data_IF_741070090925
#
_entry.id   IF_741070090925
#
_cell.length_a   1.000
_cell.length_b   1.000
_cell.length_c   1.000
_cell.angle_alpha   90.00
_cell.angle_beta   90.00
_cell.angle_gamma   90.00
#
_symmetry.space_group_name_H-M   'P 1'
#
loop_
_entity.id
_entity.type
_entity.pdbx_description
1 polymer ?
#
# COMPACT_ATOMS: atom_id res chain seq x y z
N UNK A 1 26.58 27.06 37.91
CA UNK A 1 26.60 25.71 37.47
C UNK A 1 25.75 26.09 36.11
N UNK A 2 26.05 25.82 34.88
CA UNK A 2 25.20 25.93 33.54
C UNK A 2 24.78 24.94 33.43
N UNK A 3 23.17 24.87 33.89
CA UNK A 3 22.23 23.86 33.17
C UNK A 3 23.22 23.37 31.83
N UNK A 4 23.45 22.30 31.77
CA UNK A 4 23.95 21.64 29.99
C UNK A 4 22.95 21.41 29.46
N UNK A 5 22.60 22.42 28.27
CA UNK A 5 21.50 22.48 28.15
C UNK A 5 21.10 21.02 26.59
N UNK A 6 19.70 20.51 26.88
CA UNK A 6 20.05 19.20 25.89
C UNK A 6 19.43 20.20 24.23
N UNK A 7 20.55 19.37 23.62
CA UNK A 7 20.40 19.82 22.09
C UNK A 7 19.10 19.21 21.68
N UNK A 8 18.35 19.73 20.70
CA UNK A 8 17.70 19.33 19.87
C UNK A 8 18.09 18.54 18.41
N UNK A 9 17.57 17.26 18.24
CA UNK A 9 18.46 15.91 17.20
C UNK A 9 18.19 16.95 15.94
N UNK A 10 17.42 17.35 14.99
CA UNK A 10 17.91 18.51 14.06
C UNK A 10 19.39 19.13 13.99
N UNK A 11 19.53 19.74 14.87
CA UNK A 11 20.52 20.30 15.10
C UNK A 11 22.02 19.67 15.19
N UNK A 12 21.85 18.56 15.55
CA UNK A 12 23.19 17.48 15.44
C UNK A 12 23.67 17.61 13.98
N UNK A 13 25.25 17.71 14.37
CA UNK A 13 26.21 18.05 13.08
C UNK A 13 27.06 16.79 13.40
N UNK A 14 27.40 16.18 12.26
CA UNK A 14 28.65 15.26 12.21
C UNK A 14 30.00 15.68 12.33
N UNK A 15 30.89 15.15 13.17
CA UNK A 15 31.79 15.82 14.04
C UNK A 15 31.94 16.81 15.42
N UNK A 16 31.12 16.57 16.05
CA UNK A 16 30.76 17.40 17.47
C UNK A 16 30.30 16.43 18.42
N UNK A 17 31.64 16.67 19.01
CA UNK A 17 31.32 15.59 20.55
C UNK A 17 30.39 16.21 21.16
N UNK A 18 30.59 16.91 21.53
CA UNK A 18 29.87 17.51 23.26
C UNK A 18 28.64 17.63 23.00
N UNK A 19 27.69 17.18 22.21
CA UNK A 19 25.94 17.11 22.57
C UNK A 19 25.47 15.98 23.29
N UNK A 20 24.97 16.61 24.26
CA UNK A 20 23.44 16.68 25.14
C UNK A 20 22.24 15.91 24.72
N UNK A 21 21.62 14.87 24.53
CA UNK A 21 20.24 14.67 24.07
C UNK A 21 19.48 14.29 25.19
N UNK A 22 18.13 14.42 24.77
CA UNK A 22 17.22 14.01 25.94
C UNK A 22 15.90 13.29 24.68
N UNK A 23 15.91 11.71 25.37
CA UNK A 23 14.94 10.80 24.06
C UNK A 23 14.21 9.66 24.50
N UNK A 24 13.34 9.72 23.86
CA UNK A 24 12.57 7.96 24.28
C UNK A 24 12.77 7.28 23.66
N UNK A 25 13.52 5.62 23.91
CA UNK A 25 13.87 4.57 23.09
C UNK A 25 12.38 4.03 22.76
N UNK A 26 11.81 4.38 21.64
CA UNK A 26 10.96 3.35 21.54
C UNK A 26 10.86 2.11 20.61
N UNK A 27 11.79 2.00 20.00
CA UNK A 27 12.53 0.55 19.68
C UNK A 27 13.77 0.13 20.00
N UNK A 28 13.89 -1.53 20.37
CA UNK A 28 15.65 -1.85 20.34
C UNK A 28 14.79 -3.18 19.36
N UNK A 29 16.10 -3.67 19.12
CA UNK A 29 16.22 -4.71 17.91
C UNK A 29 18.17 -4.82 18.01
N UNK A 30 17.69 -6.26 17.15
CA UNK A 30 18.99 -7.30 16.61
C UNK A 30 18.81 -7.57 14.85
N UNK A 31 19.21 -6.41 14.35
CA UNK A 31 19.78 -7.39 12.91
C UNK A 31 20.64 -8.18 12.51
N UNK A 32 20.84 -9.05 11.50
CA UNK A 32 21.58 -9.70 10.90
C UNK A 32 22.27 -9.44 9.59
N UNK A 33 23.41 -8.49 9.23
CA UNK A 33 23.46 -8.97 8.47
C UNK A 33 24.36 -10.02 8.01
N UNK A 34 24.26 -10.59 6.55
CA UNK A 34 24.77 -12.24 5.92
C UNK A 34 26.27 -11.22 4.95
N UNK A 35 27.01 -11.33 5.26
CA UNK A 35 28.43 -10.66 4.68
C UNK A 35 28.87 -12.03 4.06
N UNK A 36 28.56 -12.53 2.99
CA UNK A 36 28.65 -13.77 2.41
C UNK A 36 28.85 -14.92 2.71
N UNK A 37 29.07 -16.25 2.20
CA UNK A 37 28.82 -17.04 2.35
C UNK A 37 29.48 -18.03 3.80
N UNK A 38 30.53 -17.08 3.72
CA UNK A 38 31.59 -17.25 4.91
C UNK A 38 31.67 -16.77 6.29
N UNK A 39 31.24 -15.96 6.40
CA UNK A 39 31.44 -14.82 7.41
C UNK A 39 30.76 -15.18 8.29
N UNK A 40 31.05 -14.97 9.64
CA UNK A 40 30.00 -14.69 10.94
C UNK A 40 29.18 -13.51 10.42
N UNK A 41 27.59 -14.14 10.68
CA UNK A 41 26.35 -12.73 11.23
C UNK A 41 26.91 -12.16 12.06
N UNK A 42 26.99 -11.03 11.62
CA UNK A 42 26.97 -9.68 12.09
C UNK A 42 25.84 -9.07 12.84
N UNK A 43 25.60 -9.12 14.17
CA UNK A 43 24.45 -8.57 15.08
C UNK A 43 24.75 -7.58 14.94
N UNK A 44 23.69 -6.64 14.37
CA UNK A 44 23.53 -4.91 14.31
C UNK A 44 22.52 -4.67 15.19
N UNK A 45 23.05 -3.44 16.19
CA UNK A 45 21.97 -3.15 17.13
C UNK A 45 21.87 -2.21 17.10
N UNK A 46 19.92 -1.69 16.96
CA UNK A 46 19.94 -0.18 16.33
C UNK A 46 18.52 -0.05 17.65
N UNK A 47 18.18 1.27 17.26
CA UNK A 47 17.63 2.14 18.37
C UNK A 47 16.57 2.47 16.98
N UNK A 48 15.46 3.92 17.70
CA UNK A 48 14.86 4.35 17.31
C UNK A 48 14.89 5.26 18.51
N UNK A 49 14.76 6.62 18.72
CA UNK A 49 14.86 7.71 19.21
C UNK A 49 13.82 9.15 19.47
N UNK A 50 13.11 9.18 20.01
CA UNK A 50 11.68 9.91 19.62
C UNK A 50 12.46 11.43 20.06
N UNK A 51 11.90 12.30 19.51
CA UNK A 51 12.67 13.86 19.60
C UNK A 51 12.97 14.67 18.27
N UNK A 52 12.39 13.84 17.12
CA UNK A 52 12.75 13.76 15.95
C UNK A 52 12.84 12.67 14.90
N UNK A 53 12.83 11.52 15.29
CA UNK A 53 12.81 9.86 15.34
C UNK A 53 14.26 9.99 14.70
N UNK A 54 15.44 9.64 15.30
CA UNK A 54 17.00 9.14 14.92
C UNK A 54 17.48 7.81 15.29
N UNK A 55 17.89 7.37 14.54
CA UNK A 55 18.49 5.57 14.18
C UNK A 55 19.72 5.88 15.15
N UNK A 56 19.84 5.09 16.05
CA UNK A 56 21.27 4.75 16.76
C UNK A 56 21.92 3.58 16.40
N UNK A 57 23.20 3.71 16.05
CA UNK A 57 24.19 1.84 15.24
C UNK A 57 24.62 1.66 16.73
N UNK A 58 24.87 0.74 17.53
CA UNK A 58 25.89 0.42 18.37
C UNK A 58 26.66 -1.17 17.83
N UNK A 59 27.58 -1.02 17.99
CA UNK A 59 29.10 -1.99 17.83
C UNK A 59 29.16 -3.38 18.54
N UNK A 60 29.24 -4.66 17.69
CA UNK A 60 28.50 -5.59 18.68
C UNK A 60 29.71 -5.58 19.75
N UNK A 61 31.00 -4.98 19.72
CA UNK A 61 31.56 -4.86 21.07
C UNK A 61 31.49 -4.34 22.53
N UNK A 62 29.95 -3.57 22.13
CA UNK A 62 29.26 -2.50 23.09
C UNK A 62 28.06 -2.71 23.49
N UNK A 63 27.42 -3.91 22.93
CA UNK A 63 25.95 -4.00 22.71
C UNK A 63 25.35 -4.32 23.95
N UNK A 64 25.89 -5.69 24.66
CA UNK A 64 25.24 -6.20 25.55
C UNK A 64 25.67 -5.13 26.87
N UNK A 65 26.84 -4.44 27.03
CA UNK A 65 26.68 -3.70 28.07
C UNK A 65 25.81 -1.96 28.12
N UNK A 66 25.51 -1.86 26.50
CA UNK A 66 24.44 -0.59 26.54
C UNK A 66 23.24 -0.99 27.10
N UNK A 67 22.85 -2.03 26.56
CA UNK A 67 21.86 -3.08 25.85
C UNK A 67 21.03 -3.42 27.89
N UNK A 68 21.59 -3.57 28.26
CA UNK A 68 21.48 -3.33 29.90
C UNK A 68 20.98 -2.09 30.17
N UNK A 69 21.43 -0.92 29.90
CA UNK A 69 21.11 -0.06 30.50
C UNK A 69 20.32 0.81 29.71
N UNK A 70 19.51 0.37 28.94
CA UNK A 70 18.30 0.44 28.23
C UNK A 70 17.11 -0.47 28.27
N UNK A 71 15.71 0.49 28.43
CA UNK A 71 14.42 -0.32 28.53
C UNK A 71 13.66 0.88 27.44
N UNK A 72 13.53 -0.23 26.77
CA UNK A 72 12.27 0.48 25.64
C UNK A 72 11.12 1.24 26.38
N UNK A 73 10.73 2.11 25.62
CA UNK A 73 9.59 3.26 26.55
C UNK A 73 9.69 4.03 27.16
N UNK A 74 10.83 3.97 27.70
CA UNK A 74 11.65 5.07 29.03
C UNK A 74 12.74 6.03 27.85
N UNK A 75 12.83 7.20 28.91
CA UNK A 75 13.37 8.42 28.70
C UNK A 75 15.04 8.58 29.21
N UNK A 76 15.51 8.39 28.31
CA UNK A 76 17.43 8.72 28.69
C UNK A 76 17.95 10.34 28.20
N UNK A 77 18.80 10.71 29.04
CA UNK A 77 19.53 11.36 28.92
C UNK A 77 21.27 11.06 28.34
N UNK A 78 21.20 11.29 26.90
CA UNK A 78 22.51 10.52 26.40
C UNK A 78 23.69 11.14 26.00
N UNK A 79 24.41 11.18 26.14
CA UNK A 79 26.24 11.97 25.57
C UNK A 79 26.94 10.91 25.24
N UNK A 80 28.11 12.05 24.64
CA UNK A 80 29.55 11.08 24.03
C UNK A 80 28.52 9.58 23.38
N UNK A 81 28.38 10.55 21.79
CA UNK A 81 28.62 9.62 20.80
C UNK A 81 28.45 10.56 19.54
N UNK A 82 29.01 9.67 18.38
CA UNK A 82 29.07 10.58 17.28
C UNK A 82 27.84 10.19 16.54
N UNK A 83 27.99 11.33 15.75
CA UNK A 83 26.80 11.84 14.61
C UNK A 83 27.29 11.01 13.32
N UNK A 84 26.47 10.33 12.47
CA UNK A 84 27.09 10.07 11.09
C UNK A 84 26.07 10.07 10.27
N UNK A 85 26.07 10.11 8.76
CA UNK A 85 25.37 10.52 7.72
C UNK A 85 25.61 9.50 7.09
N UNK A 86 24.28 8.76 6.46
CA UNK A 86 24.10 7.47 6.26
C UNK A 86 25.13 7.06 5.03
N UNK A 87 25.59 6.35 4.75
CA UNK A 87 26.76 5.70 3.24
C UNK A 87 25.56 4.65 2.60
N UNK A 88 25.76 5.15 1.66
CA UNK A 88 24.70 4.21 0.47
C UNK A 88 24.70 2.77 0.64
N UNK A 89 26.02 2.03 0.85
CA UNK A 89 25.74 0.79 1.49
C UNK A 89 24.78 0.22 2.80
N UNK A 90 24.21 1.32 3.46
CA UNK A 90 23.43 1.48 4.75
C UNK A 90 21.81 1.02 4.56
N UNK A 91 21.59 -0.41 4.06
CA UNK A 91 19.86 0.00 3.69
C UNK A 91 19.09 -0.16 4.61
N UNK A 92 18.94 -0.21 6.48
CA UNK A 92 18.80 -0.58 7.34
C UNK A 92 18.34 0.84 7.80
N UNK A 93 17.57 1.38 6.68
CA UNK A 93 16.59 3.02 7.55
C UNK A 93 15.55 2.31 7.49
N UNK A 94 14.91 3.23 8.74
CA UNK A 94 13.96 2.70 9.65
C UNK A 94 13.17 4.24 9.93
N UNK A 95 13.71 5.48 10.17
CA UNK A 95 13.56 6.73 9.67
C UNK A 95 13.62 7.57 8.48
N UNK A 96 13.04 8.67 8.25
CA UNK A 96 13.42 9.64 7.28
C UNK A 96 14.55 10.70 7.87
N UNK A 97 15.91 10.15 8.01
CA UNK A 97 16.93 10.56 8.65
C UNK A 97 18.14 10.38 7.91
N UNK A 98 18.56 11.54 7.36
CA UNK A 98 20.01 11.64 6.86
C UNK A 98 21.17 11.29 7.31
N UNK A 99 20.97 10.78 8.73
CA UNK A 99 22.03 10.96 9.96
C UNK A 99 21.71 9.80 11.33
N UNK A 100 22.42 9.16 11.32
CA UNK A 100 22.19 8.08 13.00
C UNK A 100 23.67 8.85 13.61
N UNK A 101 23.32 7.85 14.78
CA UNK A 101 23.97 8.39 16.35
C UNK A 101 25.25 6.70 16.01
N UNK A 102 26.34 7.05 16.41
CA UNK A 102 27.06 5.97 16.34
C UNK A 102 27.69 5.59 18.05
N UNK A 103 27.41 4.64 18.89
CA UNK A 103 27.61 4.87 20.17
C UNK A 103 28.66 3.99 20.43
N UNK A 104 29.58 4.00 21.29
CA UNK A 104 30.71 3.41 21.93
C UNK A 104 30.72 3.20 23.08
N UNK A 105 31.57 2.88 23.42
CA UNK A 105 31.84 2.42 25.09
C UNK A 105 31.84 3.01 26.19
N UNK A 106 32.18 4.58 25.29
CA UNK A 106 32.12 5.35 26.45
C UNK A 106 30.80 6.16 26.07
N UNK A 107 29.86 6.35 25.37
CA UNK A 107 28.73 6.49 25.29
C UNK A 107 27.62 6.67 26.92
N UNK A 108 27.68 7.82 27.83
CA UNK A 108 27.24 7.68 28.73
C UNK A 108 25.25 7.86 28.89
N UNK A 109 24.97 6.39 29.07
CA UNK A 109 23.21 6.48 29.32
C UNK A 109 22.83 7.20 30.32
N UNK A 110 21.59 7.97 30.34
CA UNK A 110 20.99 8.01 32.07
C UNK A 110 19.94 7.74 31.83
N UNK A 111 18.75 6.80 32.75
CA UNK A 111 17.42 7.11 32.47
C UNK A 111 17.55 8.55 33.24
N UNK A 112 16.17 9.00 33.08
CA UNK A 112 15.54 10.29 33.17
C UNK A 112 13.88 10.12 33.76
N UNK A 113 13.91 10.75 34.68
CA UNK A 113 12.39 11.20 35.07
C UNK A 113 11.45 11.37 33.78
N UNK A 114 10.56 10.93 33.59
CA UNK A 114 9.79 10.79 32.35
C UNK A 114 8.34 11.56 32.79
N UNK A 115 7.70 12.95 31.92
CA UNK A 115 6.98 13.53 32.71
C UNK A 115 5.33 13.13 31.87
N UNK A 116 5.42 12.84 30.76
CA UNK A 116 4.86 11.91 29.96
C UNK A 116 3.97 12.90 28.83
N UNK A 117 4.90 14.12 29.06
CA UNK A 117 3.81 15.03 27.86
C UNK A 117 5.36 15.44 27.04
N UNK A 118 6.49 16.01 27.42
CA UNK A 118 7.49 16.38 26.72
C UNK A 118 7.59 15.61 25.60
N UNK A 119 7.45 14.19 25.40
CA UNK A 119 8.21 13.17 24.74
C UNK A 119 7.35 12.31 24.54
N UNK A 120 6.63 12.08 23.36
CA UNK A 120 5.58 11.51 23.12
C UNK A 120 5.74 9.97 22.73
N UNK A 121 4.74 9.25 23.37
CA UNK A 121 5.13 7.58 23.08
C UNK A 121 5.31 6.57 22.18
N UNK A 122 5.48 7.20 21.14
CA UNK A 122 5.17 6.34 19.96
C UNK A 122 4.91 7.63 18.96
N UNK A 123 5.67 7.35 17.37
CA UNK A 123 5.53 8.23 16.74
C UNK A 123 5.23 7.31 15.35
N UNK A 124 4.41 7.73 14.41
CA UNK A 124 4.33 7.27 13.30
C UNK A 124 4.28 8.13 12.42
N UNK A 125 4.93 7.44 11.20
CA UNK A 125 4.78 8.44 9.72
C UNK A 125 4.52 7.74 9.01
N UNK A 126 3.34 7.77 8.80
CA UNK A 126 2.88 6.92 8.02
C UNK A 126 3.31 6.90 6.06
N UNK A 127 2.92 6.19 5.32
CA UNK A 127 2.79 5.61 4.20
C UNK A 127 1.21 5.76 3.47
N UNK A 128 1.08 6.57 2.50
CA UNK A 128 -0.17 5.68 1.73
C UNK A 128 0.16 4.13 1.05
N UNK A 129 -1.16 3.48 0.87
CA UNK A 129 -0.33 2.42 0.09
C UNK A 129 -0.08 2.70 -1.12
N UNK A 130 -0.58 3.68 -2.07
CA UNK A 130 -0.07 3.54 -3.39
C UNK A 130 1.72 3.91 -3.51
N UNK A 131 2.02 4.76 -2.44
CA UNK A 131 3.93 5.08 -2.03
C UNK A 131 4.36 3.59 -1.78
N UNK A 132 3.42 2.56 -1.65
CA UNK A 132 4.36 1.52 -1.55
C UNK A 132 5.40 0.95 -2.90
N UNK A 133 5.05 1.08 -4.46
CA UNK A 133 5.42 0.56 -5.17
C UNK A 133 7.16 0.98 -5.03
N UNK A 134 7.33 2.42 -5.02
CA UNK A 134 8.60 3.27 -4.49
C UNK A 134 9.56 2.90 -3.73
N UNK A 135 8.36 2.43 -2.75
CA UNK A 135 9.43 1.92 -1.83
C UNK A 135 9.63 0.56 -1.38
N UNK A 136 9.64 -0.18 -2.46
CA UNK A 136 9.50 -2.37 -2.39
C UNK A 136 11.05 -2.66 -2.28
N UNK A 137 11.98 -1.42 -1.81
CA UNK A 137 13.11 -2.38 -0.86
C UNK A 137 13.90 -1.88 0.08
N UNK A 138 12.62 -0.59 0.96
CA UNK A 138 12.41 0.19 2.06
C UNK A 138 11.69 -0.59 3.24
N UNK A 139 12.10 -0.22 4.33
CA UNK A 139 11.32 -0.84 5.53
C UNK A 139 10.05 0.43 5.68
N UNK A 140 9.01 0.28 6.09
CA UNK A 140 8.06 1.30 5.47
C UNK A 140 6.88 1.12 7.24
N UNK A 141 6.43 2.16 7.65
CA UNK A 141 4.95 2.64 8.22
C UNK A 141 3.71 2.81 7.45
N UNK A 142 2.79 2.16 8.00
CA UNK A 142 1.22 1.75 7.36
C UNK A 142 0.06 1.58 8.64
N UNK A 143 -0.97 1.72 8.06
CA UNK A 143 -2.06 1.45 8.98
C UNK A 143 -2.88 1.17 7.72
N UNK A 144 -3.86 0.43 8.51
CA UNK A 144 -5.42 0.30 7.89
C UNK A 144 -6.19 -1.03 8.47
N UNK A 145 -6.91 -1.05 7.72
CA UNK A 145 -8.17 -1.83 8.34
C UNK A 145 -7.89 -3.33 8.29
N UNK A 146 -7.71 -4.32 9.19
CA UNK A 146 -8.21 -6.01 8.72
C UNK A 146 -9.01 -6.02 7.58
N UNK A 147 -9.03 -6.52 6.34
CA UNK A 147 -10.08 -6.79 5.84
C UNK A 147 -9.94 -7.97 5.82
N UNK A 148 -9.30 -8.52 5.33
CA UNK A 148 -8.83 -10.92 5.34
C UNK A 148 -8.24 -10.95 6.25
N UNK A 149 -8.00 -12.21 6.66
CA UNK A 149 -6.83 -12.64 7.53
C UNK A 149 -7.43 -14.28 7.24
N UNK A 150 -5.98 -14.70 6.91
CA UNK A 150 -6.03 -16.33 7.39
C UNK A 150 -5.29 -16.78 7.96
N UNK A 151 -5.57 -17.87 8.78
CA UNK A 151 -4.99 -19.02 9.87
C UNK A 151 -3.82 -18.82 9.35
N UNK A 152 -2.82 -19.44 10.38
CA UNK A 152 -1.54 -20.09 10.52
C UNK A 152 -1.56 -21.30 9.09
N UNK A 153 -0.47 -21.58 7.86
CA UNK A 153 -0.37 -22.39 7.31
C UNK A 153 1.09 -22.65 7.50
N UNK A 154 1.39 -23.82 7.37
CA UNK A 154 2.45 -24.53 6.79
C UNK A 154 2.87 -24.86 5.85
N UNK A 155 4.58 -24.55 5.37
CA UNK A 155 5.10 -24.66 3.51
C UNK A 155 6.23 -25.04 4.24
N UNK A 156 6.70 -25.85 2.79
CA UNK A 156 8.04 -26.19 2.91
C UNK A 156 8.92 -24.83 1.79
N UNK A 157 9.94 -24.19 1.92
CA UNK A 157 10.06 -22.69 1.33
C UNK A 157 11.41 -23.69 0.15
N UNK A 158 11.69 -22.17 -0.48
CA UNK A 158 12.35 -22.72 -2.05
C UNK A 158 13.77 -23.69 -1.60
N UNK A 159 14.21 -23.80 -0.63
CA UNK A 159 15.15 -24.57 0.50
C UNK A 159 14.88 -25.38 1.16
N UNK A 160 13.37 -26.00 1.38
CA UNK A 160 12.92 -27.24 1.62
C UNK A 160 13.02 -26.88 2.89
N UNK A 161 12.86 -26.07 3.95
CA UNK A 161 12.94 -25.88 5.23
C UNK A 161 11.49 -25.36 5.48
N UNK A 162 10.85 -25.72 6.67
CA UNK A 162 9.74 -25.97 6.98
C UNK A 162 9.66 -24.10 7.55
N UNK A 163 8.18 -23.54 7.02
CA UNK A 163 7.91 -22.03 7.26
C UNK A 163 6.47 -22.47 7.85
N UNK A 164 6.13 -21.12 8.25
CA UNK A 164 4.87 -20.69 9.00
C UNK A 164 4.58 -19.51 8.42
N UNK A 165 3.13 -19.03 7.76
CA UNK A 165 3.33 -17.78 7.35
C UNK A 165 1.59 -17.79 8.01
N UNK A 166 0.95 -16.52 8.08
CA UNK A 166 -0.09 -15.88 8.63
C UNK A 166 -0.12 -14.75 7.35
N UNK A 167 -1.29 -14.91 6.52
CA UNK A 167 -1.53 -13.55 5.61
C UNK A 167 -2.75 -13.18 6.03
N UNK A 168 -2.79 -11.72 5.91
CA UNK A 168 -3.84 -10.58 6.04
C UNK A 168 -3.48 -9.82 4.53
N UNK A 169 -5.09 -9.11 4.59
CA UNK A 169 -5.04 -8.32 3.78
C UNK A 169 -5.68 -6.50 4.56
N UNK A 170 -4.72 -5.89 4.40
CA UNK A 170 -5.22 -4.11 4.76
C UNK A 170 -5.90 -3.78 4.18
N UNK A 171 -6.97 -2.96 4.47
CA UNK A 171 -7.26 -1.96 2.94
C UNK A 171 -7.30 -0.28 4.16
N UNK A 172 -7.31 1.01 3.08
CA UNK A 172 -7.75 2.16 3.93
C UNK A 172 -9.08 2.65 3.30
N UNK A 173 -9.75 1.67 2.49
CA UNK A 173 -11.03 1.77 1.84
C UNK A 173 -11.03 2.69 0.45
N UNK A 174 -9.44 2.38 -0.31
CA UNK A 174 -9.58 2.63 -1.43
C UNK A 174 -8.50 1.91 -2.16
N UNK A 175 -8.06 1.22 -1.54
CA UNK A 175 -6.53 0.36 -2.08
C UNK A 175 -6.59 -0.99 -0.73
N UNK A 176 -5.98 -2.20 -1.34
CA UNK A 176 -5.68 -3.59 -0.62
C UNK A 176 -4.27 -3.80 -0.61
N UNK A 177 -3.46 -3.97 0.38
CA UNK A 177 -2.42 -4.58 0.31
C UNK A 177 -2.19 -5.67 1.21
N UNK A 178 -1.57 -6.64 0.43
CA UNK A 178 -1.14 -8.04 0.76
C UNK A 178 0.00 -7.78 2.02
N UNK A 179 -0.47 -8.64 2.97
CA UNK A 179 0.56 -8.51 4.39
C UNK A 179 0.96 -10.01 4.38
N UNK A 180 2.04 -10.73 4.78
CA UNK A 180 2.59 -11.84 5.09
C UNK A 180 3.69 -11.75 6.14
N UNK A 181 3.28 -12.51 7.73
CA UNK A 181 3.53 -12.81 8.57
C UNK A 181 4.20 -13.97 8.75
N UNK A 182 5.87 -14.54 8.98
CA UNK A 182 6.56 -15.42 8.91
C UNK A 182 6.72 -16.05 10.17
N UNK A 183 6.63 -17.20 10.29
CA UNK A 183 6.93 -18.00 11.34
C UNK A 183 6.97 -17.87 12.99
N UNK A 184 7.07 -17.08 14.00
CA UNK A 184 6.95 -17.27 15.51
C UNK A 184 6.17 -16.00 16.00
N UNK A 185 6.67 -14.43 14.73
CA UNK A 185 6.07 -13.52 14.21
C UNK A 185 4.69 -13.62 13.88
N UNK A 186 4.09 -14.72 12.82
CA UNK A 186 2.75 -14.81 12.33
C UNK A 186 2.53 -15.77 13.49
N UNK A 187 2.78 -16.16 14.15
CA UNK A 187 1.96 -17.68 15.36
C UNK A 187 1.74 -16.10 16.76
N UNK A 188 2.54 -15.28 16.89
CA UNK A 188 2.44 -14.47 17.98
C UNK A 188 1.43 -13.38 17.46
N UNK A 189 0.95 -13.26 16.26
CA UNK A 189 0.04 -12.31 15.53
C UNK A 189 -1.31 -12.72 15.85
N UNK A 190 -1.52 -14.23 15.55
CA UNK A 190 -2.63 -15.03 15.09
C UNK A 190 -3.24 -15.17 16.60
N UNK A 191 -2.03 -15.66 17.62
CA UNK A 191 -2.69 -15.14 19.35
C UNK A 191 -3.34 -13.88 19.43
N UNK A 192 -2.70 -12.64 18.82
CA UNK A 192 -3.48 -11.45 19.31
C UNK A 192 -4.43 -11.40 18.86
N UNK A 193 -4.74 -11.76 17.39
CA UNK A 193 -6.13 -11.84 16.80
C UNK A 193 -7.57 -12.38 17.24
N UNK A 194 -6.91 -13.54 18.33
CA UNK A 194 -8.05 -14.40 18.84
C UNK A 194 -8.35 -13.11 20.49
N UNK A 195 -7.87 -11.85 20.42
CA UNK A 195 -7.99 -11.10 21.67
C UNK A 195 -9.83 -10.89 21.72
N UNK A 196 -10.37 -10.38 22.82
CA UNK A 196 -11.41 -9.90 22.68
C UNK A 196 -11.43 -8.55 22.69
N UNK A 197 -11.26 -8.10 21.33
CA UNK A 197 -11.00 -6.48 20.95
C UNK A 197 -12.35 -6.34 19.72
N UNK A 198 -12.11 -4.87 19.91
CA UNK A 198 -13.57 -4.38 19.27
C UNK A 198 -12.99 -4.31 17.04
N UNK A 199 -14.12 -5.27 16.92
CA UNK A 199 -14.05 -5.44 15.62
C UNK A 199 -14.79 -4.35 14.77
N UNK A 200 -14.23 -4.15 13.26
CA UNK A 200 -13.32 -4.79 12.12
C UNK A 200 -11.98 -4.35 13.80
N UNK A 201 -10.87 -5.18 13.01
CA UNK A 201 -9.58 -4.23 13.85
C UNK A 201 -8.93 -3.73 12.61
N UNK A 202 -8.54 -2.58 13.56
CA UNK A 202 -8.09 -1.21 12.37
C UNK A 202 -6.39 -2.10 13.26
N UNK A 203 -5.54 -1.71 11.94
CA UNK A 203 -4.20 -2.14 12.54
C UNK A 203 -3.02 -1.01 12.33
N UNK A 204 -2.15 -0.96 12.98
CA UNK A 204 -0.62 0.24 12.61
C UNK A 204 0.16 -0.94 12.53
N UNK A 205 0.73 -1.53 10.94
CA UNK A 205 1.99 -1.81 10.69
C UNK A 205 3.33 -1.17 10.39
N UNK A 206 4.05 -1.45 11.45
CA UNK A 206 5.68 -0.52 11.72
C UNK A 206 7.11 -1.14 11.33
N UNK A 207 7.71 -0.85 10.77
CA UNK A 207 8.80 -1.67 10.14
C UNK A 207 8.49 -2.54 9.30
N UNK A 208 7.83 -2.41 8.24
CA UNK A 208 7.51 -3.65 7.93
C UNK A 208 8.32 -3.64 6.33
N UNK A 209 9.27 -4.54 6.01
CA UNK A 209 9.45 -4.79 4.73
C UNK A 209 8.62 -4.68 3.71
N UNK A 210 8.95 -3.63 2.32
CA UNK A 210 7.90 -3.76 1.35
C UNK A 210 8.37 -4.46 0.43
N UNK A 211 7.96 -5.48 -0.35
CA UNK A 211 8.40 -6.37 -1.60
C UNK A 211 7.34 -6.31 -2.78
N UNK A 212 7.84 -7.52 -3.56
CA UNK A 212 7.02 -7.62 -4.46
C UNK A 212 6.69 -8.76 -4.37
N UNK A 213 5.56 -9.82 -4.54
CA UNK A 213 5.26 -10.98 -4.37
C UNK A 213 4.67 -11.40 -5.80
N UNK A 214 5.03 -12.28 -7.18
CA UNK A 214 4.10 -12.22 -8.25
C UNK A 214 3.99 -10.81 -8.82
N UNK A 215 4.54 -10.19 -8.44
CA UNK A 215 4.04 -8.64 -9.41
C UNK A 215 3.56 -7.62 -8.65
N UNK A 216 2.57 -7.89 -7.43
CA UNK A 216 1.98 -7.37 -6.27
C UNK A 216 2.96 -7.01 -5.65
N UNK A 217 2.60 -5.46 -4.69
CA UNK A 217 3.34 -5.57 -3.54
C UNK A 217 2.88 -5.86 -2.41
N UNK A 218 3.44 -6.36 -1.76
CA UNK A 218 3.04 -7.42 -0.50
C UNK A 218 3.93 -6.65 0.41
N UNK A 219 3.75 -6.52 2.35
CA UNK A 219 4.46 -6.38 3.65
C UNK A 219 4.77 -7.48 3.98
N UNK A 220 6.05 -7.62 4.57
CA UNK A 220 6.48 -8.75 5.41
C UNK A 220 6.98 -8.08 6.60
N UNK A 221 6.77 -9.36 7.22
CA UNK A 221 8.20 -8.92 8.56
C UNK A 221 9.05 -8.84 8.62
N UNK A 222 10.02 -7.70 9.55
CA UNK A 222 11.51 -7.95 9.35
C UNK A 222 11.59 -7.90 11.03
N UNK A 223 12.65 -8.22 11.51
CA UNK A 223 13.47 -7.58 12.80
C UNK A 223 12.93 -6.52 13.50
N UNK A 224 12.53 -5.38 12.90
CA UNK A 224 12.00 -4.51 13.59
C UNK A 224 9.86 -4.14 13.35
N UNK A 225 10.08 -5.04 12.82
CA UNK A 225 8.39 -5.16 13.12
C UNK A 225 7.42 -4.79 14.15
N UNK A 226 6.87 -4.00 14.42
CA UNK A 226 5.59 -4.04 14.96
C UNK A 226 4.60 -3.38 14.85
N UNK A 227 3.33 -4.45 15.42
CA UNK A 227 2.14 -4.18 14.84
C UNK A 227 1.38 -3.95 16.44
N UNK A 228 0.37 -3.10 16.20
CA UNK A 228 -0.60 -2.29 16.97
C UNK A 228 -2.14 -2.58 16.59
N UNK A 229 -3.10 -3.03 17.35
CA UNK A 229 -4.36 -3.90 16.73
C UNK A 229 -4.97 -2.26 17.65
N UNK A 230 -6.12 -1.61 17.16
CA UNK A 230 -7.44 -0.53 17.91
C UNK A 230 -6.59 0.15 18.75
N UNK A 231 -4.91 0.56 18.33
CA UNK A 231 -4.48 1.38 18.97
C UNK A 231 -4.78 2.65 19.30
N UNK A 232 -4.61 3.42 20.54
CA UNK A 232 -5.34 4.51 21.09
C UNK A 232 -4.74 5.80 19.88
N UNK A 233 -4.74 6.37 19.00
CA UNK A 233 -4.24 7.08 17.73
C UNK A 233 -5.53 7.85 17.01
N UNK A 234 -4.94 8.85 16.91
CA UNK A 234 -5.76 9.56 15.97
C UNK A 234 -6.48 8.92 14.54
N UNK A 235 -5.45 8.63 14.32
CA UNK A 235 -5.82 7.81 12.24
C UNK A 235 -6.78 6.73 13.27
N UNK A 236 -6.44 6.03 13.82
CA UNK A 236 -7.69 4.68 14.19
C UNK A 236 -8.60 5.22 14.99
N UNK A 237 -8.68 6.03 15.75
CA UNK A 237 -10.14 6.51 15.92
C UNK A 237 -10.70 7.40 14.67
N UNK A 238 -9.66 7.80 13.49
CA UNK A 238 -10.73 8.56 12.44
C UNK A 238 -11.37 7.27 11.37
N UNK A 239 -10.58 6.41 10.88
CA UNK A 239 -10.80 5.35 10.21
C UNK A 239 -11.88 4.46 10.80
N UNK A 240 -12.16 4.08 12.74
CA UNK A 240 -13.38 3.88 13.12
C UNK A 240 -14.43 4.89 12.94
N UNK A 241 -14.54 6.07 13.04
CA UNK A 241 -15.17 6.95 12.54
C UNK A 241 -16.35 7.08 11.04
N UNK A 242 -15.14 6.43 10.05
CA UNK A 242 -15.31 6.52 8.67
C UNK A 242 -16.02 4.69 8.42
N UNK A 243 -15.39 4.35 8.93
CA UNK A 243 -16.42 2.47 9.09
C UNK A 243 -17.91 2.76 9.73
N UNK A 244 -18.00 3.69 10.06
CA UNK A 244 -19.45 4.20 10.85
C UNK A 244 -20.40 4.43 9.59
N UNK A 245 -19.82 4.94 8.51
CA UNK A 245 -20.69 5.34 7.63
C UNK A 245 -20.98 3.76 6.40
N UNK A 246 -21.96 2.94 6.05
CA UNK A 246 -22.76 1.94 5.45
C UNK A 246 -21.75 1.78 4.22
N UNK A 247 -21.47 2.87 3.52
CA UNK A 247 -20.99 3.12 2.08
C UNK A 247 -19.27 2.91 1.57
N UNK A 248 -18.68 3.61 3.05
CA UNK A 248 -17.48 3.75 3.56
C UNK A 248 -17.07 1.72 4.11
N UNK A 249 -18.05 1.23 4.59
CA UNK A 249 -17.76 -0.10 5.04
C UNK A 249 -18.29 -1.14 3.85
N UNK A 250 -18.85 -0.83 3.53
CA UNK A 250 -19.37 -1.71 1.70
C UNK A 250 -17.96 -1.73 1.20
N UNK A 251 -17.28 -0.65 0.87
CA UNK A 251 -16.29 -0.30 0.15
C UNK A 251 -15.48 -1.00 0.71
N UNK A 252 -14.85 -0.95 1.93
CA UNK A 252 -13.52 -1.37 2.56
C UNK A 252 -13.58 -3.13 2.98
N UNK A 253 -14.54 -2.74 3.63
CA UNK A 253 -14.69 -4.80 4.10
C UNK A 253 -15.81 -5.32 2.97
N UNK A 254 -15.85 -4.91 2.14
CA UNK A 254 -16.69 -5.51 0.97
C UNK A 254 -15.44 -6.99 0.71
N UNK A 255 -16.16 -7.71 0.25
CA UNK A 255 -15.60 -8.73 -0.05
C UNK A 255 -15.50 -8.36 -1.92
N UNK A 256 -14.55 -8.12 -2.31
CA UNK A 256 -14.31 -8.11 -3.90
C UNK A 256 -14.61 -9.68 -3.70
N UNK A 257 -15.73 -10.19 -4.36
CA UNK A 257 -15.62 -11.63 -5.02
C UNK A 257 -14.48 -12.00 -5.52
N UNK A 258 -13.93 -12.49 -5.35
CA UNK A 258 -12.50 -13.35 -6.27
C UNK A 258 -13.32 -13.88 -7.38
N UNK A 259 -14.26 -13.45 -8.39
CA UNK A 259 -14.97 -13.88 -9.15
C UNK A 259 -14.41 -14.96 -9.65
N UNK A 260 -14.33 -16.41 -9.56
CA UNK A 260 -13.06 -17.00 -10.20
C UNK A 260 -13.41 -16.87 -11.75
N UNK A 261 -12.40 -16.47 -12.44
CA UNK A 261 -12.87 -16.05 -13.59
C UNK A 261 -12.92 -17.06 -14.87
N UNK A 262 -14.33 -17.81 -14.93
CA UNK A 262 -13.72 -19.24 -15.88
C UNK A 262 -13.60 -18.83 -17.59
N UNK A 263 -12.30 -19.72 -17.80
CA UNK A 263 -12.42 -19.57 -19.47
C UNK A 263 -13.28 -20.85 -19.94
N UNK A 264 -14.15 -19.67 -21.14
CA UNK A 264 -15.13 -20.45 -21.72
C UNK A 264 -15.20 -20.15 -22.93
N UNK A 265 -16.52 -20.63 -23.87
CA UNK A 265 -16.44 -20.86 -25.08
C UNK A 265 -18.00 -19.82 -25.61
N UNK A 266 -18.36 -18.94 -26.89
CA UNK A 266 -19.62 -18.41 -26.98
C UNK A 266 -20.36 -18.99 -26.72
N UNK A 267 -20.43 -20.33 -27.20
CA UNK A 267 -21.76 -21.63 -26.98
C UNK A 267 -22.08 -21.67 -25.54
N UNK A 268 -21.10 -22.15 -24.83
CA UNK A 268 -20.80 -21.92 -23.38
C UNK A 268 -21.93 -20.78 -22.36
N UNK A 269 -21.32 -19.87 -22.99
CA UNK A 269 -22.08 -18.28 -22.57
C UNK A 269 -23.21 -18.42 -22.33
N UNK A 270 -23.65 -18.75 -23.74
CA UNK A 270 -25.29 -18.77 -24.34
C UNK A 270 -25.94 -20.18 -23.17
N UNK A 271 -25.63 -21.18 -23.14
CA UNK A 271 -26.45 -21.90 -22.60
C UNK A 271 -26.02 -21.55 -20.69
N UNK A 272 -25.65 -20.73 -20.01
CA UNK A 272 -25.44 -20.40 -18.44
C UNK A 272 -26.16 -19.76 -17.96
N UNK A 273 -27.33 -18.99 -19.28
CA UNK A 273 -28.41 -18.15 -18.74
C UNK A 273 -28.51 -17.44 -18.01
N UNK A 274 -29.53 -17.17 -16.52
CA UNK A 274 -29.32 -16.25 -15.83
C UNK A 274 -28.04 -16.04 -14.55
N UNK A 275 -27.44 -17.30 -14.83
CA UNK A 275 -26.25 -17.30 -13.81
C UNK A 275 -24.81 -16.48 -14.47
N UNK A 276 -25.19 -16.16 -15.60
CA UNK A 276 -23.94 -15.51 -16.27
C UNK A 276 -24.36 -14.23 -16.00
N UNK A 277 -25.59 -13.43 -15.52
CA UNK A 277 -25.68 -11.51 -15.04
C UNK A 277 -24.64 -11.35 -14.48
N UNK A 278 -24.29 -12.08 -13.48
CA UNK A 278 -23.21 -11.50 -12.78
C UNK A 278 -21.85 -12.36 -12.77
N UNK A 279 -21.76 -12.81 -13.86
CA UNK A 279 -20.29 -13.87 -13.61
C UNK A 279 -19.32 -13.03 -14.12
N UNK A 280 -18.01 -13.19 -14.08
CA UNK A 280 -17.22 -12.74 -14.78
C UNK A 280 -16.80 -14.14 -15.44
N UNK A 281 -16.36 -13.89 -16.61
CA UNK A 281 -15.64 -15.03 -17.88
C UNK A 281 -14.48 -14.67 -18.73
N UNK A 282 -13.77 -15.15 -19.67
CA UNK A 282 -12.50 -15.03 -20.22
C UNK A 282 -13.06 -15.71 -21.45
N UNK A 283 -13.10 -15.02 -22.77
CA UNK A 283 -13.21 -15.25 -24.10
C UNK A 283 -12.33 -15.10 -24.91
N UNK A 284 -12.14 -15.96 -25.59
CA UNK A 284 -10.93 -15.68 -26.54
C UNK A 284 -11.83 -15.37 -27.98
N UNK A 285 -12.48 -14.39 -28.64
CA UNK A 285 -13.01 -13.84 -29.77
C UNK A 285 -12.31 -13.03 -30.55
N UNK A 286 -12.44 -12.54 -31.58
CA UNK A 286 -12.43 -11.73 -32.86
C UNK A 286 -13.25 -11.08 -32.97
N UNK A 287 -13.34 -9.70 -32.82
CA UNK A 287 -14.14 -8.98 -33.42
C UNK A 287 -14.34 -8.95 -34.88
N UNK A 288 -15.68 -9.07 -35.23
CA UNK A 288 -16.11 -8.76 -36.76
C UNK A 288 -16.50 -7.33 -36.86
N UNK A 289 -17.40 -6.66 -36.22
CA UNK A 289 -17.84 -5.36 -36.58
C UNK A 289 -18.31 -4.25 -35.09
N UNK A 290 -18.98 -3.34 -35.65
CA UNK A 290 -19.11 -2.45 -34.25
C UNK A 290 -20.61 -2.24 -34.70
N UNK A 291 -21.59 -2.13 -33.63
CA UNK A 291 -22.96 -2.15 -34.08
C UNK A 291 -22.88 -0.58 -34.52
N UNK A 292 -23.83 0.09 -35.46
CA UNK A 292 -23.94 1.04 -35.78
C UNK A 292 -25.25 1.35 -35.12
N UNK A 293 -26.19 0.82 -34.44
CA UNK A 293 -27.18 1.32 -33.85
C UNK A 293 -27.01 2.08 -32.43
N UNK A 294 -25.85 1.82 -31.99
CA UNK A 294 -25.50 2.33 -30.65
C UNK A 294 -24.62 3.91 -30.97
N UNK A 295 -24.73 4.46 -30.20
CA UNK A 295 -23.91 5.65 -30.21
C UNK A 295 -22.12 5.75 -29.85
N UNK A 296 -20.89 5.97 -30.44
CA UNK A 296 -19.92 5.24 -30.10
C UNK A 296 -19.48 6.05 -28.83
N UNK A 297 -20.14 6.73 -28.34
CA UNK A 297 -19.51 7.63 -27.25
C UNK A 297 -20.79 8.04 -26.10
N UNK A 298 -20.53 8.50 -25.30
CA UNK A 298 -21.19 9.08 -23.92
C UNK A 298 -20.57 10.23 -22.96
N UNK A 299 -21.08 10.72 -22.76
CA UNK A 299 -21.19 12.09 -21.94
C UNK A 299 -20.93 11.76 -20.50
N UNK A 300 -19.95 12.21 -19.42
CA UNK A 300 -19.32 11.19 -18.38
C UNK A 300 -18.81 12.64 -17.60
N UNK A 301 -19.15 12.28 -16.25
CA UNK A 301 -19.20 13.58 -15.35
C UNK A 301 -17.62 13.50 -14.61
N UNK A 302 -17.14 15.04 -15.16
CA UNK A 302 -15.97 14.93 -15.11
C UNK A 302 -15.22 14.83 -13.64
N UNK A 303 -15.76 13.97 -12.75
CA UNK A 303 -15.38 14.23 -11.18
C UNK A 303 -15.43 12.57 -10.84
N UNK A 304 -16.52 11.67 -11.04
CA UNK A 304 -17.22 10.43 -10.95
C UNK A 304 -17.21 9.47 -11.95
N UNK A 305 -16.94 9.82 -12.76
CA UNK A 305 -16.86 9.19 -14.53
C UNK A 305 -17.82 8.91 -14.92
N UNK A 306 -18.58 9.01 -14.15
CA UNK A 306 -20.88 8.22 -14.51
C UNK A 306 -21.28 9.26 -15.38
N UNK A 307 -22.02 8.44 -16.18
CA UNK A 307 -22.60 9.36 -17.72
C UNK A 307 -23.53 10.31 -16.74
N UNK A 308 -23.60 10.74 -17.71
CA UNK A 308 -24.84 12.70 -17.46
C UNK A 308 -25.64 12.42 -17.73
N UNK A 309 -27.03 12.82 -17.47
CA UNK A 309 -28.43 13.04 -17.74
C UNK A 309 -28.37 14.58 -18.50
N UNK A 310 -28.69 14.61 -19.75
CA UNK A 310 -28.94 15.33 -20.82
C UNK A 310 -30.11 16.32 -19.92
N UNK A 311 -30.32 17.46 -19.41
CA UNK A 311 -31.72 17.59 -18.44
C UNK A 311 -31.02 19.97 -18.93
N UNK A 312 -32.14 20.44 -19.11
CA UNK A 312 -32.46 21.63 -19.42
C UNK A 312 -31.52 22.42 -18.01
N UNK A 313 -30.92 23.38 -17.93
CA UNK A 313 -29.79 23.87 -18.93
C UNK A 313 -28.87 23.19 -18.88
N UNK A 314 -27.91 22.32 -18.18
CA UNK A 314 -26.92 21.74 -18.54
C UNK A 314 -27.11 20.46 -18.00
N UNK A 315 -25.90 19.43 -18.78
CA UNK A 315 -25.92 17.58 -18.31
C UNK A 315 -25.69 18.03 -16.73
N UNK A 316 -26.48 17.15 -15.90
CA UNK A 316 -26.57 16.73 -14.24
C UNK A 316 -25.53 14.71 -14.14
N UNK A 317 -25.07 15.14 -13.24
CA UNK A 317 -24.60 14.14 -12.62
C UNK A 317 -25.20 13.38 -11.28
N UNK A 318 -25.94 12.66 -11.63
CA UNK A 318 -27.05 12.01 -10.51
C UNK A 318 -26.11 11.46 -8.83
N UNK A 319 -25.06 11.22 -9.49
CA UNK A 319 -23.88 10.70 -8.54
C UNK A 319 -23.26 11.43 -7.50
N UNK A 320 -22.86 12.87 -8.20
CA UNK A 320 -22.66 13.76 -7.73
C UNK A 320 -23.66 15.16 -7.54
N UNK A 321 -24.66 14.44 -7.77
CA UNK A 321 -25.65 15.69 -7.42
C UNK A 321 -25.01 17.14 -7.80
N UNK A 322 -24.34 16.91 -8.82
CA UNK A 322 -24.00 18.49 -9.62
C UNK A 322 -24.38 18.58 -11.01
N UNK A 323 -24.32 19.97 -11.59
CA UNK A 323 -24.62 19.79 -12.73
C UNK A 323 -23.00 20.01 -13.46
N UNK A 324 -22.70 19.51 -14.67
CA UNK A 324 -21.80 19.35 -15.42
C UNK A 324 -21.52 19.92 -16.82
N UNK A 325 -21.66 21.31 -17.22
CA UNK A 325 -21.82 22.32 -17.99
C UNK A 325 -21.06 21.45 -19.33
N UNK A 326 -19.39 20.93 -19.02
CA UNK A 326 -18.30 20.15 -19.63
C UNK A 326 -18.51 18.79 -19.32
N UNK A 327 -19.43 18.14 -19.94
CA UNK A 327 -18.77 17.00 -20.02
C UNK A 327 -17.63 15.72 -20.58
N UNK A 328 -17.13 15.07 -20.09
CA UNK A 328 -16.39 14.42 -20.89
C UNK A 328 -16.82 13.20 -21.78
N UNK A 329 -16.00 13.39 -23.08
CA UNK A 329 -16.62 12.13 -23.82
C UNK A 329 -15.89 11.32 -23.97
N UNK A 330 -16.47 9.73 -23.31
CA UNK A 330 -16.08 8.66 -23.77
C UNK A 330 -16.39 7.50 -24.42
N UNK A 331 -15.46 7.14 -25.17
CA UNK A 331 -16.04 5.93 -25.84
C UNK A 331 -17.08 4.63 -25.02
N UNK A 332 -18.20 4.36 -25.84
CA UNK A 332 -18.90 3.06 -25.33
C UNK A 332 -18.95 2.22 -26.83
N UNK A 333 -18.27 1.69 -27.20
CA UNK A 333 -18.60 0.66 -28.54
C UNK A 333 -19.15 -0.65 -28.14
N UNK A 334 -20.07 -0.79 -29.08
CA UNK A 334 -21.05 -2.16 -29.25
C UNK A 334 -20.09 -2.91 -30.30
N UNK A 335 -19.93 -3.70 -30.00
CA UNK A 335 -19.49 -4.71 -30.86
C UNK A 335 -19.58 -6.19 -31.26
N UNK A 336 -19.50 -6.57 -32.26
CA UNK A 336 -20.10 -8.01 -32.62
C UNK A 336 -18.47 -8.94 -32.49
N UNK A 337 -18.58 -10.21 -31.77
CA UNK A 337 -17.53 -10.70 -31.53
C UNK A 337 -17.88 -11.94 -31.96
N UNK A 338 -16.39 -13.00 -32.24
CA UNK A 338 -17.29 -14.19 -32.64
C UNK A 338 -15.87 -14.99 -32.41
N UNK A 339 -16.45 -16.31 -31.94
CA UNK A 339 -15.40 -17.43 -31.86
C UNK A 339 -15.74 -18.84 -32.80
N UNK A 340 -14.72 -19.84 -32.71
CA UNK A 340 -16.17 -21.04 -33.34
C UNK A 340 -16.94 -21.66 -33.10
N UNK A 341 -17.55 -21.22 -32.05
CA UNK A 341 -18.45 -21.79 -31.27
C UNK A 341 -20.06 -20.77 -31.40
N UNK A 342 -19.65 -19.25 -31.97
CA UNK A 342 -20.52 -18.55 -32.52
C UNK A 342 -20.29 -17.24 -32.32
N UNK A 343 -21.55 -16.15 -32.41
CA UNK A 343 -21.24 -15.13 -32.09
C UNK A 343 -22.00 -14.31 -30.99
N UNK A 344 -21.28 -13.26 -30.09
CA UNK A 344 -21.65 -12.10 -28.94
C UNK A 344 -21.50 -10.87 -29.21
N UNK A 345 -22.52 -10.23 -28.20
CA UNK A 345 -22.75 -8.68 -28.71
C UNK A 345 -21.89 -8.14 -27.42
N UNK A 346 -20.66 -7.53 -27.34
CA UNK A 346 -19.80 -7.16 -26.46
C UNK A 346 -19.74 -5.37 -26.24
N UNK A 347 -20.01 -4.85 -25.07
CA UNK A 347 -19.90 -3.21 -24.78
C UNK A 347 -18.34 -3.63 -24.24
N UNK A 348 -17.38 -2.73 -25.42
CA UNK A 348 -16.43 -2.13 -24.69
C UNK A 348 -16.47 -1.03 -24.22
N UNK A 349 -15.68 -0.58 -22.96
CA UNK A 349 -15.36 0.69 -22.00
C UNK A 349 -14.73 1.69 -22.57
N UNK A 350 -14.56 3.21 -22.43
CA UNK A 350 -13.56 3.70 -22.60
C UNK A 350 -11.92 3.52 -22.73
N UNK A 351 -11.82 2.68 -21.62
CA UNK A 351 -10.38 2.37 -21.45
C UNK A 351 -9.91 1.29 -22.41
N UNK A 352 -10.47 0.42 -22.85
CA UNK A 352 -10.77 -1.04 -23.30
C UNK A 352 -11.05 -0.41 -24.84
N UNK A 353 -10.96 0.79 -25.22
CA UNK A 353 -11.75 1.55 -26.70
C UNK A 353 -10.43 2.22 -27.11
N UNK A 354 -9.69 2.72 -26.05
CA UNK A 354 -8.61 3.56 -26.19
C UNK A 354 -7.57 2.53 -26.69
N UNK A 355 -7.50 1.76 -26.10
CA UNK A 355 -6.26 0.70 -26.18
C UNK A 355 -6.11 -0.06 -27.41
N UNK A 356 -7.47 -0.86 -28.04
CA UNK A 356 -7.70 -0.83 -29.66
C UNK A 356 -7.22 0.27 -29.85
N UNK A 357 -7.88 1.78 -30.24
CA UNK A 357 -7.71 2.59 -31.12
C UNK A 357 -6.58 3.66 -31.04
N UNK A 358 -5.95 3.29 -30.21
CA UNK A 358 -4.53 4.51 -29.70
C UNK A 358 -4.77 5.79 -29.41
N UNK A 359 -6.09 5.80 -29.25
CA UNK A 359 -6.43 7.38 -29.54
C UNK A 359 -7.36 7.60 -28.18
N UNK A 360 -8.22 9.00 -28.37
CA UNK A 360 -8.85 9.69 -27.12
C UNK A 360 -10.00 9.98 -27.44
N UNK A 361 -11.65 9.99 -27.17
CA UNK A 361 -12.63 10.67 -27.70
C UNK A 361 -12.46 11.74 -28.07
N UNK A 362 -12.43 12.67 -27.54
CA UNK A 362 -11.99 14.03 -27.74
C UNK A 362 -11.21 13.77 -29.17
N UNK A 363 -10.18 13.55 -29.57
CA UNK A 363 -9.09 13.50 -30.83
C UNK A 363 -9.62 12.90 -32.33
N UNK A 364 -10.69 12.06 -31.96
CA UNK A 364 -11.60 11.59 -33.16
C UNK A 364 -12.59 12.36 -33.30
N UNK A 365 -13.27 13.19 -32.39
CA UNK A 365 -13.97 14.62 -33.20
C UNK A 365 -13.41 15.44 -33.58
N UNK A 366 -12.33 15.95 -33.18
CA UNK A 366 -11.51 17.11 -34.29
C UNK A 366 -10.77 16.83 -35.53
N UNK A 367 -11.19 15.55 -35.90
CA UNK A 367 -10.74 15.22 -37.20
C UNK A 367 -11.59 15.63 -38.25
N UNK A 368 -10.76 16.55 -39.40
CA UNK A 368 -11.58 17.55 -40.52
C UNK A 368 -12.24 16.15 -41.43
N UNK A 369 -13.37 16.15 -41.54
CA UNK A 369 -14.24 15.01 -42.19
C UNK A 369 -14.01 15.53 -43.67
N UNK A 370 -12.77 15.10 -44.17
CA UNK A 370 -12.33 15.30 -45.85
C UNK A 370 -13.08 13.74 -46.56
N UNK A 371 -14.16 14.32 -46.48
CA UNK A 371 -14.95 13.57 -47.97
C UNK A 371 -16.56 13.44 -47.23
N UNK A 372 -17.73 13.70 -48.27
CA UNK A 372 -19.22 14.16 -48.43
C UNK A 372 -19.47 12.09 -48.24
N UNK A 373 -19.81 11.75 -47.00
CA UNK A 373 -20.20 10.11 -46.48
C UNK A 373 -21.93 11.15 -46.01
N UNK A 374 -22.60 11.21 -46.72
CA UNK A 374 -24.11 11.01 -45.78
C UNK A 374 -24.24 9.63 -44.83
N UNK A 375 -24.60 9.71 -43.84
CA UNK A 375 -25.69 8.98 -43.12
C UNK A 375 -25.30 7.13 -44.02
N UNK A 376 -24.59 6.12 -43.07
CA UNK A 376 -24.87 5.13 -43.05
C UNK A 376 -22.98 5.14 -43.86
N UNK A 377 -22.24 3.89 -43.17
CA UNK A 377 -20.99 3.29 -43.10
C UNK A 377 -19.97 3.79 -42.59
N UNK A 378 -19.55 3.05 -40.99
CA UNK A 378 -18.23 3.24 -40.94
C UNK A 378 -18.06 1.54 -40.69
N UNK A 379 -18.02 0.70 -42.13
CA UNK A 379 -17.45 -0.93 -42.11
C UNK A 379 -16.14 -1.19 -41.78
N UNK A 380 -15.63 -0.15 -42.05
CA UNK A 380 -13.75 -0.39 -42.37
C UNK A 380 -12.87 0.45 -41.18
N UNK A 381 -12.76 -0.33 -39.72
CA UNK A 381 -11.84 -0.32 -38.73
C UNK A 381 -11.18 -1.28 -39.18
N UNK A 382 -10.11 -1.82 -40.04
CA UNK A 382 -9.45 -3.23 -39.74
C UNK A 382 -8.61 -3.15 -38.78
N UNK A 383 -8.85 -4.36 -37.91
CA UNK A 383 -8.46 -5.16 -36.60
C UNK A 383 -7.62 -6.12 -36.97
N UNK A 384 -6.91 -6.09 -38.14
CA UNK A 384 -5.83 -7.41 -38.47
C UNK A 384 -4.34 -6.59 -38.65
N UNK A 385 -3.80 -5.91 -37.08
CA UNK A 385 -2.64 -5.81 -37.01
C UNK A 385 -1.95 -5.60 -36.11
N UNK A 386 -2.39 -6.57 -34.96
CA UNK A 386 -0.93 -6.88 -33.97
C UNK A 386 -1.21 -7.99 -33.22
#
# INVERSE_FOLDING_TARGET
MATAQYQTLDKLKAVVDEYKIKVRVIRLWRGSTRTDQNSKQQLEHHFVMQGQRIHAFVPTKCAEEIYSQITVGRVFSIKQFMVQKYSQTEKFRVVRNESQLIFSKDTIIQEQADDGVTIPQEAFDFYDHSQLIELSNQTTYLEGIIKDYDQIRELKNKHGQDQKKTKLVITDGSSNVNVTFWDKFGESFDKSMKNPLDKPFIIILSGCKVGKWNGEVDLSNSYVTKVYLNYKHHSVVHLRKLLANEEFAKKALGKNNVKTIHKINVDELKKLGKIAIEGLFMLHVTIKSIDPTFGLFYNACTSCEKETKMENPCPICESCNRYVPYPDQKFRFHVIAEDMTGKVQVVLGDTEARTIIGKRCLHLADEPTTSTYNAGGLSDIDLASN
#
